data_IF_324732124461
#
_entry.id   IF_324732124461
#
_cell.length_a   1.000
_cell.length_b   1.000
_cell.length_c   1.000
_cell.angle_alpha   90.00
_cell.angle_beta   90.00
_cell.angle_gamma   90.00
#
_symmetry.space_group_name_H-M   'P 1'
#
loop_
_entity.id
_entity.type
_entity.pdbx_description
1 polymer ?
#
# COMPACT_ATOMS: atom_id res chain seq x y z
N UNK A 1 19.37 -22.48 14.11
CA UNK A 1 19.00 -21.78 14.72
C UNK A 1 19.62 -20.24 14.44
N UNK A 2 18.37 -19.91 13.53
CA UNK A 2 19.10 -18.20 13.63
C UNK A 2 18.46 -17.32 14.46
N UNK A 3 19.86 -16.77 15.24
CA UNK A 3 19.39 -15.73 15.79
C UNK A 3 19.47 -14.15 15.31
N UNK A 4 18.07 -14.38 15.22
CA UNK A 4 17.61 -13.00 14.86
C UNK A 4 17.47 -11.84 15.72
N UNK A 5 18.57 -10.91 15.11
CA UNK A 5 18.33 -9.70 15.53
C UNK A 5 17.24 -9.27 15.05
N UNK A 6 16.10 -8.35 16.10
CA UNK A 6 15.18 -8.04 15.81
C UNK A 6 15.97 -6.48 15.11
N UNK A 7 15.73 -6.58 13.93
CA UNK A 7 15.76 -4.97 13.41
C UNK A 7 14.35 -3.94 13.67
N UNK A 8 14.52 -3.05 14.46
CA UNK A 8 13.18 -2.65 14.89
C UNK A 8 13.58 -1.36 13.72
N UNK A 9 12.94 -1.92 12.49
CA UNK A 9 12.90 -1.08 11.37
C UNK A 9 11.72 -0.31 11.49
N UNK A 10 10.60 -0.02 12.15
CA UNK A 10 9.46 0.33 12.60
C UNK A 10 9.93 2.35 12.13
N UNK A 11 9.31 2.81 11.32
CA UNK A 11 9.72 4.21 10.86
C UNK A 11 8.74 4.86 12.42
N UNK A 12 9.51 6.29 12.83
CA UNK A 12 8.01 7.12 13.26
C UNK A 12 7.88 8.09 12.75
N UNK A 13 6.69 8.84 13.10
CA UNK A 13 6.28 9.66 12.47
C UNK A 13 7.08 10.94 11.56
N UNK A 14 8.03 10.75 12.22
CA UNK A 14 8.84 11.97 11.26
C UNK A 14 9.79 11.43 10.06
N UNK A 15 10.38 10.31 10.43
CA UNK A 15 10.72 9.18 9.58
C UNK A 15 9.52 9.01 8.06
N UNK A 16 8.58 8.94 8.62
CA UNK A 16 7.72 8.49 7.78
C UNK A 16 7.19 10.16 6.80
N UNK A 17 7.40 11.17 7.22
CA UNK A 17 7.16 12.19 6.61
C UNK A 17 8.38 12.58 5.29
N UNK A 18 9.68 12.38 6.27
CA UNK A 18 11.02 12.14 5.23
C UNK A 18 10.53 11.55 4.18
N UNK A 19 10.20 10.03 4.24
CA UNK A 19 10.08 9.18 3.00
C UNK A 19 8.91 9.36 1.70
N UNK A 20 7.79 10.50 2.33
CA UNK A 20 7.04 10.42 2.02
C UNK A 20 7.10 11.90 0.27
N UNK A 21 8.31 12.41 1.07
CA UNK A 21 9.57 13.78 -0.24
C UNK A 21 9.92 13.02 -1.12
N UNK A 22 10.82 11.98 -0.71
CA UNK A 22 11.59 10.86 -1.27
C UNK A 22 10.56 10.55 -2.13
N UNK A 23 9.43 9.75 -1.49
CA UNK A 23 8.59 9.33 -3.16
C UNK A 23 7.97 9.96 -4.07
N UNK A 24 7.44 11.36 -3.35
CA UNK A 24 7.25 12.30 -4.53
C UNK A 24 8.24 13.08 -5.73
N UNK A 25 9.67 12.74 -4.99
CA UNK A 25 10.66 13.71 -5.83
C UNK A 25 10.89 12.52 -6.95
N UNK A 26 10.27 10.87 -6.73
CA UNK A 26 10.60 10.16 -8.05
C UNK A 26 10.15 10.78 -9.28
N UNK A 27 11.02 10.37 -10.26
CA UNK A 27 11.05 10.81 -11.77
C UNK A 27 9.58 9.74 -12.28
N UNK A 28 9.54 8.69 -11.90
CA UNK A 28 9.17 7.83 -12.41
C UNK A 28 7.54 7.71 -11.68
N UNK A 29 6.41 8.41 -12.21
CA UNK A 29 5.44 8.19 -11.50
C UNK A 29 4.39 7.06 -11.00
N UNK A 30 4.51 6.23 -11.99
CA UNK A 30 4.05 4.95 -12.14
C UNK A 30 4.58 4.22 -10.12
N UNK A 31 6.03 4.23 -10.45
CA UNK A 31 7.18 3.91 -9.18
C UNK A 31 6.61 4.66 -8.08
N UNK A 32 6.27 5.68 -7.97
CA UNK A 32 5.66 6.79 -6.67
C UNK A 32 4.44 5.92 -6.41
N UNK A 33 3.78 5.77 -7.43
CA UNK A 33 1.98 5.31 -6.86
C UNK A 33 2.31 3.84 -6.47
N UNK A 34 3.38 2.86 -6.78
CA UNK A 34 3.61 1.56 -6.26
C UNK A 34 3.82 1.75 -5.24
N UNK A 35 5.16 2.48 -4.90
CA UNK A 35 5.44 2.63 -3.31
C UNK A 35 4.43 2.78 -2.65
N UNK A 36 3.98 4.10 -2.61
CA UNK A 36 2.52 4.78 -1.66
C UNK A 36 1.76 3.49 -1.53
N UNK A 37 1.37 3.11 -2.54
CA UNK A 37 0.11 1.68 -2.43
C UNK A 37 0.60 0.43 -1.63
N UNK A 38 1.49 0.23 -1.91
CA UNK A 38 2.82 -0.95 -1.07
C UNK A 38 2.47 -0.33 0.23
N UNK A 39 2.47 0.54 0.74
CA UNK A 39 2.63 1.36 2.07
C UNK A 39 0.88 0.77 2.53
N UNK A 40 0.15 1.70 1.90
CA UNK A 40 -1.31 1.57 1.94
C UNK A 40 -2.11 0.07 2.12
N UNK A 41 -1.02 -0.85 1.29
CA UNK A 41 -1.94 -2.06 1.17
C UNK A 41 -1.06 -3.05 2.39
N UNK A 42 -0.01 -3.25 2.69
CA UNK A 42 0.97 -3.84 3.33
C UNK A 42 1.34 -5.32 2.61
N UNK A 43 0.92 -5.31 1.33
CA UNK A 43 1.03 -6.35 0.68
C UNK A 43 2.09 -6.59 0.27
N UNK A 44 2.55 -7.93 -0.06
CA UNK A 44 3.90 -8.20 -0.83
C UNK A 44 4.11 -7.65 -1.68
N UNK A 45 5.11 -7.11 -2.17
CA UNK A 45 5.41 -6.34 -3.47
C UNK A 45 5.51 -7.37 -4.65
N UNK A 46 5.96 -8.25 -4.65
CA UNK A 46 6.10 -9.24 -5.74
C UNK A 46 4.51 -9.50 -6.20
N UNK A 47 3.50 -9.56 -4.94
CA UNK A 47 2.03 -9.96 -5.65
C UNK A 47 1.80 -8.73 -6.30
N UNK A 48 1.84 -7.73 -5.90
CA UNK A 48 1.36 -6.08 -6.01
C UNK A 48 2.34 -5.98 -7.94
N UNK A 49 3.04 -6.30 -8.47
CA UNK A 49 3.80 -6.58 -9.57
C UNK A 49 3.23 -7.20 -10.16
N UNK A 50 2.62 -8.33 -10.54
CA UNK A 50 1.77 -8.88 -11.47
C UNK A 50 0.50 -9.05 -11.32
N UNK A 51 -0.06 -7.64 -10.58
CA UNK A 51 -1.71 -7.81 -10.61
C UNK A 51 -1.76 -6.96 -11.85
N UNK A 52 -2.82 -7.20 -12.66
CA UNK A 52 -3.36 -7.31 -14.19
C UNK A 52 -4.55 -5.96 -13.68
N UNK A 53 -4.94 -5.00 -15.25
CA UNK A 53 -6.13 -3.98 -14.56
C UNK A 53 -7.56 -5.07 -14.41
N UNK A 54 -7.36 -6.08 -14.97
CA UNK A 54 -8.69 -7.14 -14.70
C UNK A 54 -8.89 -7.42 -13.21
N UNK A 55 -7.85 -7.25 -12.26
CA UNK A 55 -7.96 -7.83 -10.77
C UNK A 55 -8.26 -6.72 -9.96
N UNK A 56 -8.77 -5.55 -10.35
CA UNK A 56 -9.23 -4.28 -10.04
C UNK A 56 -10.91 -4.22 -10.12
N UNK A 57 -11.83 -4.31 -9.51
CA UNK A 57 -12.92 -4.28 -9.25
C UNK A 57 -13.47 -2.88 -8.18
N UNK A 58 -13.63 -1.76 -9.46
CA UNK A 58 -13.66 -0.45 -9.07
C UNK A 58 -15.07 -0.32 -8.05
N UNK A 59 -16.05 -1.27 -8.78
CA UNK A 59 -17.02 -0.71 -7.93
C UNK A 59 -17.42 -2.18 -6.69
N UNK A 60 -16.85 -3.00 -6.22
CA UNK A 60 -16.85 -3.14 -5.39
C UNK A 60 -15.50 -2.61 -4.54
N UNK A 61 -14.55 -1.87 -4.80
CA UNK A 61 -13.61 -1.31 -4.31
C UNK A 61 -12.64 -2.54 -3.85
N UNK A 62 -12.16 -3.41 -4.76
CA UNK A 62 -11.54 -4.35 -4.07
C UNK A 62 -10.03 -4.89 -5.49
N UNK A 63 -9.13 -5.30 -4.86
CA UNK A 63 -8.04 -5.79 -5.61
C UNK A 63 -8.01 -7.01 -5.59
N UNK A 64 -8.40 -7.82 -6.53
CA UNK A 64 -7.59 -9.51 -6.37
C UNK A 64 -6.66 -9.63 -6.68
N UNK A 65 -5.88 -10.66 -5.44
CA UNK A 65 -4.35 -10.95 -5.75
C UNK A 65 -4.57 -12.52 -6.18
N UNK A 66 -4.42 -12.84 -7.66
CA UNK A 66 -4.78 -14.22 -7.90
C UNK A 66 -3.72 -15.43 -7.55
N UNK A 67 -2.33 -14.46 -7.37
CA UNK A 67 -1.19 -15.47 -7.14
C UNK A 67 -0.31 -14.96 -6.29
N UNK A 68 -0.62 -14.88 -4.93
CA UNK A 68 0.38 -14.78 -3.91
C UNK A 68 1.33 -16.24 -3.60
N UNK A 69 2.24 -15.80 -2.69
CA UNK A 69 3.25 -16.55 -2.20
C UNK A 69 2.52 -17.74 -1.73
N UNK A 70 3.16 -18.73 -2.21
CA UNK A 70 2.15 -19.83 -1.93
C UNK A 70 1.33 -20.99 -3.01
N UNK A 71 1.49 -20.55 -3.89
CA UNK A 71 0.31 -20.53 -5.19
C UNK A 71 -0.95 -19.82 -5.05
N UNK A 72 -1.97 -20.51 -6.60
CA UNK A 72 -2.98 -20.24 -6.46
C UNK A 72 -4.64 -20.16 -5.21
N UNK A 73 -4.01 -21.33 -4.54
CA UNK A 73 -5.12 -21.76 -2.97
C UNK A 73 -4.96 -20.80 -2.46
N UNK A 74 -3.88 -19.56 -2.37
CA UNK A 74 -3.91 -18.62 -1.31
C UNK A 74 -4.63 -17.31 -1.69
N UNK A 75 -5.26 -17.25 -3.09
CA UNK A 75 -6.09 -15.55 -3.90
C UNK A 75 -6.71 -15.23 -2.47
N UNK A 76 -6.20 -13.97 -2.56
CA UNK A 76 -7.11 -12.92 -1.41
C UNK A 76 -7.31 -11.70 -1.93
N UNK A 77 -8.45 -11.23 -1.25
CA UNK A 77 -9.22 -9.63 -2.23
C UNK A 77 -8.25 -8.38 -1.10
N UNK A 78 -7.53 -7.90 -1.52
CA UNK A 78 -7.51 -6.53 -0.49
C UNK A 78 -8.66 -5.36 -0.98
N UNK A 79 -9.36 -5.12 -0.29
CA UNK A 79 -10.40 -3.97 -0.03
C UNK A 79 -9.62 -2.73 0.30
N UNK A 80 -10.27 -1.96 -0.89
CA UNK A 80 -9.27 -0.41 -1.09
C UNK A 80 -10.30 0.64 -0.59
N UNK A 81 -9.07 1.25 0.40
CA UNK A 81 -9.57 2.55 1.08
C UNK A 81 -9.25 3.74 -0.06
N UNK A 82 -10.16 4.72 0.32
CA UNK A 82 -10.42 6.09 -1.05
C UNK A 82 -8.78 6.30 -0.87
N UNK A 83 -8.02 6.31 -0.58
CA UNK A 83 -6.70 6.78 -0.91
C UNK A 83 -6.08 5.71 -1.86
N UNK A 84 -5.94 4.74 -1.48
CA UNK A 84 -5.54 3.83 -2.64
C UNK A 84 -6.56 3.43 -3.39
N UNK A 85 -7.87 3.85 -3.71
CA UNK A 85 -8.42 3.77 -5.20
C UNK A 85 -7.71 5.15 -6.06
N UNK A 86 -7.36 6.44 -5.47
CA UNK A 86 -7.15 7.25 -5.79
C UNK A 86 -5.87 7.35 -6.36
N UNK A 87 -4.54 6.18 -6.05
CA UNK A 87 -3.54 5.81 -5.92
C UNK A 87 -3.25 4.93 -7.30
N UNK A 88 -4.33 4.04 -7.47
CA UNK A 88 -4.58 3.47 -8.85
C UNK A 88 -5.26 3.83 -9.87
N UNK A 89 -6.04 5.00 -9.35
CA UNK A 89 -6.51 5.76 -9.96
C UNK A 89 -5.26 6.44 -10.89
N UNK A 90 -4.41 7.18 -10.31
CA UNK A 90 -3.12 8.38 -11.07
C UNK A 90 -2.46 6.89 -11.61
N UNK A 91 -2.33 5.60 -10.99
CA UNK A 91 -1.49 4.79 -11.66
C UNK A 91 -2.12 4.81 -13.14
N UNK A 92 -3.28 4.24 -13.37
CA UNK A 92 -3.97 4.36 -15.08
C UNK A 92 -3.99 5.09 -15.96
N UNK A 93 -4.06 6.42 -15.17
CA UNK A 93 -3.60 7.42 -16.00
C UNK A 93 -2.06 7.58 -16.33
N UNK A 94 -1.21 7.93 -15.97
CA UNK A 94 -0.14 7.67 -16.11
C UNK A 94 0.43 6.52 -17.05
N UNK A 95 -0.19 5.07 -16.99
CA UNK A 95 0.53 4.23 -17.19
C UNK A 95 -0.15 4.48 -19.19
N UNK A 96 -1.49 4.75 -19.08
CA UNK A 96 -1.88 4.35 -20.91
C UNK A 96 -0.90 5.40 -21.62
N UNK A 97 -0.82 6.72 -21.52
CA UNK A 97 0.42 7.39 -22.18
C UNK A 97 1.59 7.18 -21.88
N UNK A 98 2.02 6.45 -21.14
CA UNK A 98 3.84 6.12 -20.77
C UNK A 98 4.12 4.57 -21.64
N UNK A 99 3.31 3.34 -21.15
CA UNK A 99 3.28 1.99 -21.47
C UNK A 99 1.74 1.90 -22.24
N UNK A 100 1.22 1.75 -23.58
CA UNK A 100 0.09 1.98 -24.25
C UNK A 100 -0.05 0.19 -24.36
N UNK A 101 0.72 -0.76 -24.52
CA UNK A 101 0.47 -1.73 -24.84
C UNK A 101 0.98 -2.74 -23.28
N UNK A 102 2.04 -2.22 -22.34
CA UNK A 102 1.88 -2.85 -21.37
C UNK A 102 0.79 -2.96 -20.42
N UNK A 103 0.37 -1.41 -20.65
CA UNK A 103 -0.94 -1.17 -19.80
C UNK A 103 -2.37 -1.69 -19.95
N UNK A 104 -2.64 -2.24 -21.07
CA UNK A 104 -3.75 -3.56 -20.83
C UNK A 104 -3.59 -4.66 -19.98
N UNK A 105 -1.97 -5.03 -20.20
CA UNK A 105 -2.01 -6.18 -19.49
C UNK A 105 -1.75 -6.16 -17.52
N UNK A 106 -0.86 -5.38 -16.86
CA UNK A 106 -0.15 -5.06 -16.31
C UNK A 106 -0.61 -3.98 -15.50
N UNK A 107 -1.22 -3.92 -14.21
CA UNK A 107 -1.58 -2.87 -13.00
C UNK A 107 -0.29 -1.65 -13.16
N UNK A 108 0.87 -1.86 -13.11
CA UNK A 108 1.81 -1.12 -12.78
C UNK A 108 2.66 -1.56 -13.72
N UNK A 109 2.94 -0.94 -15.36
CA UNK A 109 3.79 -1.11 -16.27
C UNK A 109 5.31 -0.40 -16.28
N UNK A 110 6.16 -0.68 -17.02
CA UNK A 110 7.22 -0.40 -17.33
C UNK A 110 8.05 -0.96 -18.26
N UNK A 111 8.81 -0.40 -18.63
CA UNK A 111 10.25 -0.42 -19.44
C UNK A 111 10.60 -1.57 -19.09
N UNK A 112 10.60 -2.95 -19.17
CA UNK A 112 11.16 -4.15 -18.49
C UNK A 112 11.00 -4.58 -19.72
N UNK A 113 11.78 -6.06 -20.04
CA UNK A 113 11.35 -7.51 -20.83
C UNK A 113 10.19 -7.84 -20.32
N UNK A 114 9.71 -8.24 -19.28
CA UNK A 114 8.33 -8.51 -18.93
C UNK A 114 6.79 -7.47 -18.83
N UNK A 115 7.49 -6.40 -19.47
CA UNK A 115 6.49 -5.16 -19.65
C UNK A 115 5.62 -4.35 -18.69
N UNK A 116 6.22 -5.32 -17.18
CA UNK A 116 5.83 -4.49 -15.64
C UNK A 116 6.88 -4.66 -15.06
N UNK A 117 6.58 -3.46 -13.63
CA UNK A 117 7.67 -3.27 -13.07
C UNK A 117 8.42 -4.39 -11.88
N UNK A 118 9.89 -4.68 -12.27
CA UNK A 118 10.48 -5.85 -12.46
C UNK A 118 11.05 -5.73 -11.13
N UNK A 119 11.37 -4.55 -10.73
CA UNK A 119 12.40 -4.30 -9.63
C UNK A 119 11.79 -3.26 -8.82
N UNK A 120 11.30 -3.28 -7.47
CA UNK A 120 10.80 -2.47 -6.39
C UNK A 120 11.98 -2.11 -6.06
N UNK A 121 13.11 -2.44 -5.55
CA UNK A 121 14.30 -1.99 -4.97
C UNK A 121 14.92 -0.02 -5.66
N UNK A 122 14.97 0.30 -4.76
CA UNK A 122 15.80 1.87 -4.70
C UNK A 122 17.00 2.13 -4.21
N UNK A 123 17.94 2.97 -4.90
CA UNK A 123 18.80 3.46 -4.14
C UNK A 123 18.23 4.08 -2.65
N UNK A 124 19.11 3.30 -1.71
CA UNK A 124 18.70 4.02 -0.11
C UNK A 124 18.74 5.53 -0.02
N UNK A 125 19.93 6.27 -0.57
CA UNK A 125 19.39 7.52 -0.43
C UNK A 125 18.90 8.20 -1.20
N UNK A 126 18.12 7.39 -2.07
CA UNK A 126 16.93 7.99 -3.25
C UNK A 126 15.57 8.08 -2.53
N UNK A 127 15.21 6.30 -1.75
CA UNK A 127 14.42 5.84 -0.94
C UNK A 127 14.77 5.29 -0.30
N UNK A 128 15.04 5.74 1.41
CA UNK A 128 15.19 5.22 2.27
C UNK A 128 14.25 3.65 2.89
N UNK A 129 13.29 3.69 2.44
CA UNK A 129 12.29 2.02 2.81
C UNK A 129 11.77 1.65 1.51
N UNK A 130 11.30 0.49 1.17
CA UNK A 130 10.46 -0.18 0.01
C UNK A 130 10.73 -1.56 0.15
N UNK A 131 9.75 -2.51 0.00
CA UNK A 131 9.59 -3.90 0.06
C UNK A 131 9.05 -3.93 1.17
N UNK A 132 9.97 -5.03 2.09
CA UNK A 132 9.12 -5.45 3.39
C UNK A 132 9.24 -4.47 4.48
N UNK A 133 10.23 -3.38 4.37
CA UNK A 133 10.18 -2.23 5.13
C UNK A 133 8.76 -1.41 5.17
N UNK A 134 7.96 -1.64 4.17
CA UNK A 134 6.49 -0.67 3.91
C UNK A 134 5.81 -1.72 4.70
N UNK A 135 5.60 -2.88 4.34
CA UNK A 135 4.73 -3.86 5.39
C UNK A 135 4.99 -3.76 6.66
N UNK A 136 6.15 -3.74 7.29
CA UNK A 136 6.77 -3.48 8.72
C UNK A 136 6.10 -2.15 8.99
N UNK A 137 6.11 -0.78 8.27
CA UNK A 137 5.94 0.44 8.64
C UNK A 137 4.50 0.36 8.33
N UNK A 138 3.53 -0.06 7.66
CA UNK A 138 1.62 -0.71 7.86
C UNK A 138 2.16 -1.14 9.04
N UNK A 139 2.07 -2.33 9.61
CA UNK A 139 2.10 -2.78 10.56
C UNK A 139 2.35 -2.33 11.94
N UNK A 140 3.19 -1.60 12.32
CA UNK A 140 3.04 -0.38 13.62
C UNK A 140 2.37 0.78 12.80
N UNK A 141 2.10 1.47 12.25
CA UNK A 141 0.88 2.50 12.21
C UNK A 141 -0.66 1.51 11.99
N UNK A 142 -0.91 0.59 11.83
CA UNK A 142 -2.10 0.07 11.20
C UNK A 142 -3.07 -0.10 12.91
N UNK A 143 -2.18 -0.31 14.16
CA UNK A 143 -2.74 -0.34 14.97
C UNK A 143 -3.16 1.34 16.13
N UNK A 144 -2.02 1.93 15.81
CA UNK A 144 -2.34 3.71 16.19
C UNK A 144 -3.33 4.15 15.20
N UNK A 145 -3.46 4.09 14.05
CA UNK A 145 -4.69 4.04 13.06
C UNK A 145 -5.80 3.97 13.62
N UNK A 146 -6.17 2.65 14.73
CA UNK A 146 -7.51 2.54 14.88
C UNK A 146 -7.66 1.11 14.05
N UNK A 147 -6.75 0.58 13.33
CA UNK A 147 -7.06 -0.92 12.65
C UNK A 147 -6.68 -1.80 13.50
N UNK A 148 -7.67 -2.87 14.14
CA UNK A 148 -7.87 -4.00 14.65
C UNK A 148 -6.50 -4.60 14.19
N UNK A 149 -5.27 -5.24 15.19
CA UNK A 149 -4.39 -6.32 14.62
C UNK A 149 -5.19 -7.48 14.01
N UNK A 150 -6.12 -7.98 14.31
CA UNK A 150 -6.88 -8.85 13.23
C UNK A 150 -7.54 -7.92 12.16
N UNK A 151 -8.10 -7.40 11.70
CA UNK A 151 -7.88 -6.70 10.14
C UNK A 151 -6.79 -6.38 9.52
N UNK A 152 -5.77 -5.94 10.34
CA UNK A 152 -4.04 -5.66 10.21
C UNK A 152 -3.64 -6.95 9.73
N UNK A 153 -3.51 -7.95 10.19
CA UNK A 153 -3.51 -9.57 9.70
C UNK A 153 -3.31 -10.36 8.79
N UNK A 154 -5.42 -9.91 8.36
CA UNK A 154 -5.82 -10.04 7.43
C UNK A 154 -5.69 -9.32 6.27
N UNK A 155 -5.57 -8.45 6.22
CA UNK A 155 -4.93 -7.57 4.79
C UNK A 155 -3.55 -7.64 4.73
N UNK A 156 -2.48 -8.37 5.94
CA UNK A 156 -1.28 -9.09 4.91
C UNK A 156 -1.25 -10.33 4.75
N UNK A 157 -2.47 -10.83 4.79
CA UNK A 157 -2.18 -12.63 4.59
C UNK A 157 -1.48 -13.00 5.48
N UNK A 158 -1.28 -12.79 7.19
CA UNK A 158 -0.52 -13.87 7.37
C UNK A 158 -0.76 -14.87 8.36
N UNK A 159 -0.60 -15.78 8.43
CA UNK A 159 -1.55 -17.14 9.03
C UNK A 159 -0.91 -16.29 10.34
N UNK A 160 -2.89 -16.94 10.99
CA UNK A 160 -3.13 -16.73 12.65
C UNK A 160 -2.29 -17.41 13.46
N UNK A 161 -2.19 -16.70 14.94
CA UNK A 161 -1.68 -17.83 15.73
C UNK A 161 -2.49 -18.42 16.52
N UNK A 162 -1.78 -19.92 16.61
CA UNK A 162 -3.01 -21.07 16.72
C UNK A 162 -3.86 -21.17 17.92
N UNK A 163 -4.12 -20.22 18.66
CA UNK A 163 -4.76 -20.12 19.97
C UNK A 163 -6.28 -18.85 19.85
N UNK A 164 -6.83 -18.61 18.78
CA UNK A 164 -7.66 -17.97 18.95
C UNK A 164 -9.03 -19.10 17.88
N UNK A 165 -10.44 -19.23 18.39
CA UNK A 165 -11.30 -19.77 18.11
C UNK A 165 -12.14 -18.69 17.26
N UNK A 166 -12.62 -19.54 16.29
CA UNK A 166 -12.93 -18.83 15.07
C UNK A 166 -14.34 -18.36 14.75
N UNK A 167 -14.37 -17.56 15.84
CA UNK A 167 -15.96 -17.40 15.94
C UNK A 167 -16.31 -15.70 15.73
N UNK A 168 -15.29 -14.87 15.39
CA UNK A 168 -15.56 -13.74 15.36
C UNK A 168 -15.42 -12.98 13.96
N UNK A 169 -15.92 -13.72 12.71
CA UNK A 169 -15.96 -12.88 11.68
C UNK A 169 -16.99 -11.96 10.82
N UNK A 170 -17.83 -11.84 11.76
CA UNK A 170 -18.90 -10.58 11.75
C UNK A 170 -18.45 -9.96 11.96
N UNK A 171 -18.87 -8.34 11.91
CA UNK A 171 -19.41 -7.15 12.92
C UNK A 171 -18.32 -6.32 13.39
N UNK A 172 -17.34 -5.37 12.13
CA UNK A 172 -17.15 -4.05 12.32
C UNK A 172 -16.50 -3.55 11.11
N UNK A 173 -17.56 -3.17 9.94
CA UNK A 173 -17.07 -2.09 8.72
C UNK A 173 -17.88 -1.05 9.00
N UNK A 174 -18.12 -0.15 9.94
CA UNK A 174 -18.84 0.83 9.97
C UNK A 174 -18.04 2.23 11.27
N UNK A 175 -17.09 2.56 11.21
CA UNK A 175 -16.27 3.33 12.37
C UNK A 175 -14.59 3.49 11.35
N UNK A 176 -15.04 4.35 10.39
CA UNK A 176 -13.75 5.05 9.69
C UNK A 176 -14.04 6.69 9.42
N UNK A 177 -14.68 7.16 10.38
CA UNK A 177 -14.91 8.49 10.16
C UNK A 177 -13.72 9.21 10.47
N UNK A 178 -12.77 9.61 9.11
CA UNK A 178 -12.10 11.06 9.53
C UNK A 178 -12.41 12.12 9.95
N UNK A 179 -12.13 12.61 10.56
CA UNK A 179 -12.90 13.87 11.03
C UNK A 179 -11.73 15.27 10.84
N UNK A 180 -12.70 15.93 10.07
CA UNK A 180 -12.00 17.26 9.08
C UNK A 180 -11.47 18.26 9.92
N UNK A 181 -9.96 18.17 10.20
CA UNK A 181 -9.27 18.73 11.02
C UNK A 181 -9.28 20.64 10.16
N UNK A 182 -10.29 21.78 10.97
CA UNK A 182 -10.22 22.87 10.55
C UNK A 182 -9.32 23.73 10.53
N UNK A 183 -8.66 24.35 9.33
CA UNK A 183 -8.01 25.37 9.66
C UNK A 183 -8.76 26.68 8.55
N UNK A 184 -9.56 27.30 9.46
CA UNK A 184 -9.65 28.68 9.07
C UNK A 184 -8.18 29.11 9.63
N UNK A 185 -7.57 29.83 9.23
CA UNK A 185 -6.61 31.11 9.31
C UNK A 185 -6.21 31.68 8.32
N UNK A 186 -6.87 32.85 7.54
CA UNK A 186 -5.58 33.88 6.96
C UNK A 186 -7.13 35.09 7.11
N UNK A 187 -7.03 35.55 7.38
CA UNK A 187 -7.70 37.18 7.54
C UNK A 187 -6.93 37.76 8.92
N UNK A 188 -6.37 38.93 8.80
CA UNK A 188 -5.42 39.95 9.25
C UNK A 188 -6.77 40.49 10.65
N UNK A 189 -6.14 40.43 12.09
CA UNK A 189 -6.28 41.65 13.12
C UNK A 189 -5.86 42.77 12.50
N UNK A 190 -7.13 43.76 12.84
CA UNK A 190 -6.60 45.12 13.27
C UNK A 190 -7.79 45.64 13.85
N UNK A 191 -7.75 45.79 14.96
CA UNK A 191 -8.79 46.90 15.99
C UNK A 191 -8.47 48.26 16.34
N UNK A 192 -9.41 48.84 15.94
CA UNK A 192 -9.70 50.21 16.67
C UNK A 192 -10.36 51.66 15.39
#
# INVERSE_FOLDING_TARGET
>A
MNSEGRRNTSTGLEDLTHWFRQVAALPNPIRREFHLFSLLSGCRPTALIETKPHNLDPRRRVLHIPRPKGGTDRAFDIPLSRQMILCLTRVIRFARPLYPFEADNWLFPAASDSGHLAEQKEDRKVLAKWGNDLRQTFRTLATPAGVTEFDARLLMNMPFPASMPAIFAATSCSKITFAPSNRRSAIRCLTR
#
